data_IF_183790946835
#
_entry.id   IF_183790946835
#
_cell.length_a   1.000
_cell.length_b   1.000
_cell.length_c   1.000
_cell.angle_alpha   90.00
_cell.angle_beta   90.00
_cell.angle_gamma   90.00
#
_symmetry.space_group_name_H-M   'P 1'
#
loop_
_entity.id
_entity.type
_entity.pdbx_description
1 polymer ?
#
# COMPACT_ATOMS: atom_id res chain seq x y z
N UNK A 1 -9.92 78.61 -41.65
CA UNK A 1 -10.32 77.40 -41.32
C UNK A 1 -9.32 76.84 -40.76
N UNK A 2 -8.77 76.61 -38.99
CA UNK A 2 -7.89 75.92 -38.40
C UNK A 2 -7.99 74.90 -38.34
N UNK A 3 -7.27 73.70 -38.81
CA UNK A 3 -7.31 72.71 -37.92
C UNK A 3 -6.40 72.44 -36.79
N UNK A 4 -7.20 71.80 -36.29
CA UNK A 4 -6.84 71.22 -35.06
C UNK A 4 -5.54 70.14 -35.17
N UNK A 5 -4.29 70.15 -34.49
CA UNK A 5 -2.91 69.14 -34.38
C UNK A 5 -3.32 68.28 -33.19
N UNK A 6 -3.70 67.14 -33.69
CA UNK A 6 -3.68 65.99 -32.62
C UNK A 6 -2.23 65.76 -32.03
N UNK A 7 -1.94 65.83 -31.14
CA UNK A 7 -0.99 66.03 -29.64
C UNK A 7 -0.78 64.32 -30.14
N UNK A 8 0.60 63.70 -30.25
CA UNK A 8 0.61 62.01 -29.96
C UNK A 8 0.59 61.71 -28.39
N UNK A 9 -0.07 60.70 -27.91
CA UNK A 9 -0.24 60.35 -26.57
C UNK A 9 0.66 59.39 -26.31
N UNK A 10 2.19 60.11 -25.13
CA UNK A 10 2.94 59.72 -24.81
C UNK A 10 2.59 58.31 -24.31
N UNK A 11 3.15 56.54 -24.29
CA UNK A 11 3.21 55.90 -23.57
C UNK A 11 3.97 56.04 -23.18
N UNK A 12 4.12 55.79 -21.51
CA UNK A 12 4.92 55.88 -20.37
C UNK A 12 5.51 54.53 -20.81
N UNK A 13 6.82 54.78 -20.60
CA UNK A 13 7.33 52.92 -20.42
C UNK A 13 7.74 52.45 -19.08
N UNK A 14 6.95 51.40 -18.71
CA UNK A 14 6.55 50.44 -17.61
C UNK A 14 8.45 50.33 -16.98
N UNK A 15 7.92 50.59 -15.91
CA UNK A 15 9.61 50.57 -15.20
C UNK A 15 9.99 49.08 -15.34
N UNK A 16 10.98 49.19 -15.05
CA UNK A 16 11.94 47.66 -15.45
C UNK A 16 11.80 46.82 -13.97
N UNK A 17 11.10 47.54 -12.91
CA UNK A 17 11.14 46.93 -11.72
C UNK A 17 9.89 45.58 -11.36
N UNK A 18 8.81 45.96 -12.39
CA UNK A 18 7.36 45.40 -12.09
C UNK A 18 7.65 43.92 -13.46
N UNK A 19 8.90 44.12 -14.23
CA UNK A 19 8.58 42.87 -15.07
C UNK A 19 9.87 41.76 -13.94
N UNK A 20 10.39 42.11 -12.63
CA UNK A 20 11.33 41.55 -11.98
C UNK A 20 10.55 40.58 -11.05
N UNK A 21 9.06 41.55 -10.78
CA UNK A 21 8.01 40.78 -9.80
C UNK A 21 7.51 39.57 -10.56
N UNK A 22 6.99 39.74 -11.42
CA UNK A 22 6.23 38.81 -12.45
C UNK A 22 6.96 37.36 -12.78
N UNK A 23 8.36 37.87 -12.95
CA UNK A 23 8.97 36.37 -12.98
C UNK A 23 9.59 35.65 -12.03
N UNK A 24 9.72 36.34 -10.75
CA UNK A 24 9.80 35.65 -9.43
C UNK A 24 8.75 34.73 -8.89
N UNK A 25 7.26 35.18 -9.69
CA UNK A 25 6.16 34.94 -9.17
C UNK A 25 5.96 33.70 -10.07
N UNK A 26 6.56 33.80 -11.66
CA UNK A 26 6.25 32.02 -12.27
C UNK A 26 7.00 31.35 -11.87
N UNK A 27 8.49 31.67 -11.58
CA UNK A 27 9.87 30.60 -11.16
C UNK A 27 9.37 29.63 -9.62
N UNK A 28 8.33 30.14 -8.51
CA UNK A 28 7.93 29.89 -7.28
C UNK A 28 6.97 28.50 -7.88
N UNK A 29 6.01 28.62 -8.77
CA UNK A 29 4.73 27.93 -9.43
C UNK A 29 4.65 27.05 -10.26
N UNK A 30 6.63 26.35 -10.64
CA UNK A 30 7.26 25.35 -11.46
C UNK A 30 7.12 24.27 -10.61
N UNK A 31 7.76 24.34 -9.11
CA UNK A 31 8.24 23.51 -8.37
C UNK A 31 7.05 22.86 -7.08
N UNK A 32 5.95 22.49 -7.53
CA UNK A 32 5.06 22.03 -7.11
C UNK A 32 4.54 20.96 -8.34
N UNK A 33 5.74 20.53 -8.61
CA UNK A 33 5.23 19.29 -9.57
C UNK A 33 4.61 17.85 -8.45
N UNK A 34 3.42 17.66 -8.74
CA UNK A 34 3.09 16.42 -7.55
C UNK A 34 4.38 15.38 -7.75
N UNK A 35 4.85 15.39 -6.64
CA UNK A 35 5.51 13.63 -7.00
C UNK A 35 4.41 12.69 -7.28
N UNK A 36 4.82 11.87 -8.27
CA UNK A 36 3.75 10.70 -8.52
C UNK A 36 4.05 10.08 -7.99
N UNK A 37 3.34 9.39 -7.30
CA UNK A 37 2.99 7.86 -6.05
C UNK A 37 3.32 7.09 -7.33
N UNK A 38 4.64 6.60 -7.25
CA UNK A 38 5.20 5.10 -7.75
C UNK A 38 4.29 4.19 -6.99
N UNK A 39 3.31 3.50 -8.05
CA UNK A 39 2.54 2.21 -7.60
C UNK A 39 3.97 1.08 -7.76
N UNK A 40 3.74 -0.05 -6.96
CA UNK A 40 4.59 -1.14 -7.17
C UNK A 40 4.68 -1.75 -9.25
N UNK A 41 6.02 -1.64 -9.33
CA UNK A 41 6.23 -2.31 -10.52
C UNK A 41 6.38 -4.01 -10.40
N UNK A 42 6.68 -4.47 -9.49
CA UNK A 42 6.46 -5.81 -9.42
C UNK A 42 7.15 -6.16 -7.78
N UNK A 43 6.49 -7.55 -7.93
CA UNK A 43 6.39 -8.60 -6.85
C UNK A 43 7.63 -8.89 -6.82
N UNK A 44 8.74 -9.23 -5.34
CA UNK A 44 9.86 -10.20 -5.73
C UNK A 44 9.57 -11.01 -4.39
N UNK A 45 9.52 -12.04 -5.19
CA UNK A 45 9.62 -13.59 -4.41
C UNK A 45 10.86 -13.82 -3.69
N UNK A 46 10.89 -14.00 -2.51
CA UNK A 46 12.29 -14.42 -1.63
C UNK A 46 11.81 -15.98 -1.11
N UNK A 47 12.72 -16.56 -1.46
CA UNK A 47 13.08 -17.90 -0.75
C UNK A 47 14.61 -18.05 -0.30
N UNK A 48 15.21 -17.97 0.84
CA UNK A 48 16.37 -17.89 1.31
C UNK A 48 17.36 -17.14 -0.03
N UNK A 49 18.36 -17.47 -0.37
CA UNK A 49 19.03 -16.39 -1.04
C UNK A 49 18.73 -16.71 -2.21
N UNK A 50 17.11 -17.18 -3.08
CA UNK A 50 16.73 -17.02 -3.95
C UNK A 50 15.36 -15.61 -4.44
N UNK A 51 15.91 -14.75 -4.88
CA UNK A 51 15.13 -13.90 -5.69
C UNK A 51 14.01 -13.84 -6.80
N UNK A 52 13.30 -13.53 -7.25
CA UNK A 52 12.85 -13.60 -8.61
C UNK A 52 11.49 -12.60 -8.58
N UNK A 53 11.78 -11.83 -9.49
CA UNK A 53 10.96 -10.49 -9.66
C UNK A 53 9.63 -10.88 -10.82
N UNK A 54 8.53 -10.39 -10.31
CA UNK A 54 7.23 -11.14 -11.23
C UNK A 54 6.47 -9.55 -11.37
N UNK A 55 6.54 -8.60 -12.73
CA UNK A 55 5.89 -7.67 -12.80
C UNK A 55 4.26 -7.76 -12.41
N UNK A 56 3.93 -6.44 -12.43
CA UNK A 56 2.66 -6.85 -12.07
C UNK A 56 1.75 -6.82 -12.85
N UNK A 57 1.81 -6.42 -13.96
CA UNK A 57 0.97 -6.50 -15.67
C UNK A 57 0.94 -7.91 -15.43
N UNK A 58 1.67 -8.88 -15.14
CA UNK A 58 1.21 -10.53 -15.17
C UNK A 58 0.57 -10.99 -14.59
N UNK A 59 0.34 -10.38 -13.21
CA UNK A 59 -1.03 -10.34 -12.60
C UNK A 59 -2.52 -9.75 -12.99
N UNK A 60 -2.29 -8.42 -13.56
CA UNK A 60 -3.55 -8.03 -14.05
C UNK A 60 -3.51 -8.98 -15.55
N UNK A 61 -2.89 -9.41 -15.88
CA UNK A 61 -3.08 -10.50 -17.07
C UNK A 61 -3.76 -11.67 -16.92
N UNK A 62 -2.89 -12.27 -15.54
CA UNK A 62 -4.10 -13.14 -14.97
C UNK A 62 -5.22 -13.39 -14.23
N UNK A 63 -5.71 -11.81 -13.78
CA UNK A 63 -6.62 -10.78 -13.63
C UNK A 63 -8.05 -10.92 -14.23
N UNK A 64 -7.42 -10.19 -15.24
CA UNK A 64 -8.62 -10.40 -16.97
C UNK A 64 -8.38 -10.73 -17.46
N UNK A 65 -7.91 -11.86 -17.91
CA UNK A 65 -7.72 -12.99 -18.79
C UNK A 65 -7.56 -14.83 -18.32
N UNK A 66 -7.67 -14.69 -16.91
CA UNK A 66 -7.82 -15.86 -16.14
C UNK A 66 -6.27 -16.81 -16.76
N UNK A 67 -5.49 -16.28 -17.46
CA UNK A 67 -4.44 -17.30 -18.06
C UNK A 67 -3.04 -16.62 -17.30
N UNK A 68 -2.02 -17.44 -16.89
CA UNK A 68 -0.75 -17.17 -16.61
C UNK A 68 0.29 -16.96 -17.25
N UNK A 69 1.06 -15.87 -17.66
CA UNK A 69 1.55 -15.70 -18.58
C UNK A 69 3.17 -15.33 -17.80
N UNK A 70 4.16 -15.86 -18.00
CA UNK A 70 5.54 -14.82 -18.10
C UNK A 70 6.03 -16.39 -16.87
N UNK A 71 6.50 -15.88 -15.68
CA UNK A 71 7.12 -16.49 -14.54
C UNK A 71 6.21 -16.40 -13.66
N UNK A 72 4.83 -15.86 -13.37
CA UNK A 72 3.82 -15.99 -12.49
C UNK A 72 3.03 -17.21 -13.52
N UNK A 73 3.04 -17.55 -15.13
CA UNK A 73 2.04 -18.93 -15.35
C UNK A 73 3.37 -19.85 -15.08
N UNK A 74 3.97 -19.54 -15.14
CA UNK A 74 5.44 -21.43 -14.50
C UNK A 74 5.31 -21.67 -13.41
N UNK A 75 5.12 -20.57 -12.25
CA UNK A 75 4.80 -21.06 -10.77
C UNK A 75 3.44 -21.49 -10.81
N UNK A 76 2.72 -21.05 -11.49
CA UNK A 76 1.18 -21.84 -11.35
C UNK A 76 1.21 -22.64 -11.94
N UNK A 77 1.75 -23.57 -12.84
CA UNK A 77 2.09 -24.51 -13.39
C UNK A 77 3.12 -25.55 -12.33
N UNK A 78 3.86 -25.52 -12.22
CA UNK A 78 4.89 -25.74 -11.22
C UNK A 78 4.08 -25.96 -9.70
N UNK A 79 3.14 -24.80 -9.22
CA UNK A 79 2.01 -25.38 -7.80
C UNK A 79 0.70 -26.21 -7.84
N UNK A 80 0.73 -26.12 -9.77
CA UNK A 80 -0.08 -27.22 -10.01
C UNK A 80 -1.96 -26.16 -9.46
N UNK A 81 -1.62 -24.52 -9.38
CA UNK A 81 -2.56 -24.11 -9.29
C UNK A 81 -3.57 -23.63 -10.74
N UNK A 82 -4.92 -23.73 -10.40
CA UNK A 82 -5.62 -23.36 -11.59
C UNK A 82 -5.38 -21.80 -12.12
N UNK A 83 -4.79 -21.13 -13.05
CA UNK A 83 -5.05 -19.94 -13.28
C UNK A 83 -5.72 -19.24 -13.20
N UNK A 84 -7.26 -19.42 -14.22
CA UNK A 84 -8.85 -18.99 -13.75
C UNK A 84 -9.26 -18.68 -12.08
N UNK A 85 -9.19 -19.93 -11.39
CA UNK A 85 -8.92 -19.77 -9.80
C UNK A 85 -8.39 -18.34 -9.16
N UNK A 86 -7.06 -18.08 -9.48
CA UNK A 86 -6.18 -17.52 -8.72
C UNK A 86 -6.72 -16.03 -9.48
N UNK A 87 -6.75 -15.66 -11.22
CA UNK A 87 -7.30 -14.49 -11.50
C UNK A 87 -8.79 -13.93 -10.69
N UNK A 88 -9.72 -15.07 -10.18
CA UNK A 88 -10.82 -14.60 -9.55
C UNK A 88 -10.31 -14.17 -8.39
N UNK A 89 -9.74 -14.57 -7.63
CA UNK A 89 -9.14 -14.60 -6.62
C UNK A 89 -8.52 -12.97 -5.95
N UNK A 90 -7.37 -12.75 -7.17
CA UNK A 90 -7.18 -11.41 -7.11
C UNK A 90 -7.91 -10.40 -7.59
N UNK A 91 -9.45 -10.67 -8.16
CA UNK A 91 -10.73 -9.74 -8.54
C UNK A 91 -11.37 -10.17 -7.27
N UNK A 92 -11.60 -10.17 -6.54
CA UNK A 92 -12.45 -10.50 -5.05
C UNK A 92 -12.19 -9.31 -4.89
N UNK A 93 -13.14 -8.90 -4.24
CA UNK A 93 -13.35 -7.26 -3.62
C UNK A 93 -14.20 -7.62 -2.21
N UNK A 94 -13.43 -6.94 -1.42
CA UNK A 94 -14.08 -6.66 0.04
C UNK A 94 -14.48 -5.43 0.28
N UNK A 95 -15.53 -5.22 0.17
CA UNK A 95 -16.27 -3.70 0.81
C UNK A 95 -15.43 -3.36 2.08
N UNK A 96 -15.09 -2.14 2.46
CA UNK A 96 -14.47 -1.73 3.33
C UNK A 96 -14.61 -0.35 3.92
N UNK A 97 -15.20 0.18 4.56
CA UNK A 97 -15.22 2.01 4.75
C UNK A 97 -13.93 2.31 5.31
N UNK A 98 -13.16 3.17 4.20
CA UNK A 98 -11.89 3.91 4.54
C UNK A 98 -11.52 4.69 6.18
N UNK A 99 -12.23 5.41 6.24
CA UNK A 99 -12.40 5.71 8.24
C UNK A 99 -12.50 4.83 9.12
N UNK A 100 -13.16 3.45 9.09
CA UNK A 100 -13.00 2.46 10.21
C UNK A 100 -11.35 1.84 9.86
N UNK A 101 -11.44 1.29 8.48
CA UNK A 101 -9.82 0.74 8.28
C UNK A 101 -9.04 1.29 8.88
N UNK A 102 -8.77 2.68 8.38
CA UNK A 102 -7.65 3.72 8.58
C UNK A 102 -7.40 3.81 10.49
N UNK A 103 -8.74 3.81 11.00
CA UNK A 103 -8.75 4.18 12.57
C UNK A 103 -8.11 2.56 12.91
N UNK A 104 -8.23 1.37 12.63
CA UNK A 104 -8.22 0.07 12.88
C UNK A 104 -6.80 0.34 12.84
N UNK A 105 -6.09 0.23 11.93
CA UNK A 105 -4.76 0.22 11.37
C UNK A 105 -3.64 0.69 12.22
N UNK A 106 -4.01 1.81 12.90
CA UNK A 106 -3.54 2.79 13.78
C UNK A 106 -3.64 2.36 15.15
N UNK A 107 -4.28 1.73 15.38
CA UNK A 107 -4.64 0.89 17.18
C UNK A 107 -3.42 0.05 17.29
N UNK A 108 -2.98 -0.26 18.23
CA UNK A 108 -2.25 -1.55 18.78
C UNK A 108 -2.26 -2.41 18.04
N UNK A 109 -3.74 -3.01 18.08
CA UNK A 109 -4.12 -4.19 17.34
C UNK A 109 -3.96 -4.26 15.76
N UNK A 110 -4.25 -3.21 15.24
CA UNK A 110 -4.06 -2.91 13.83
C UNK A 110 -2.17 -3.12 13.66
N UNK A 111 -1.43 -2.35 14.61
CA UNK A 111 0.11 -2.73 14.06
C UNK A 111 0.57 -3.61 14.17
N UNK A 112 0.25 -4.62 15.73
CA UNK A 112 0.53 -5.54 16.15
C UNK A 112 0.24 -7.13 14.52
N UNK A 113 -1.26 -6.97 14.07
CA UNK A 113 -1.22 -7.02 12.82
C UNK A 113 -0.21 -7.20 11.66
N UNK A 114 -0.04 -5.59 10.90
CA UNK A 114 1.11 -5.22 10.23
C UNK A 114 2.20 -5.88 10.47
N UNK A 115 2.50 -6.13 11.58
CA UNK A 115 3.47 -6.67 11.97
C UNK A 115 3.91 -7.65 11.22
N UNK A 116 2.92 -8.44 11.69
CA UNK A 116 2.67 -9.77 11.22
C UNK A 116 2.81 -10.18 10.17
N UNK A 117 2.07 -9.58 9.16
CA UNK A 117 2.11 -9.51 7.74
C UNK A 117 3.44 -8.77 7.11
N UNK A 118 3.89 -7.67 7.67
CA UNK A 118 5.77 -7.12 7.35
C UNK A 118 6.66 -8.40 7.21
N UNK A 119 6.16 -9.36 8.03
CA UNK A 119 6.86 -10.89 7.85
C UNK A 119 7.20 -11.03 6.53
N UNK A 120 5.92 -11.09 6.17
CA UNK A 120 5.77 -11.73 5.02
C UNK A 120 5.50 -10.69 3.68
N UNK A 121 5.46 -9.88 3.84
CA UNK A 121 5.37 -8.50 2.66
C UNK A 121 5.76 -7.74 3.09
N UNK A 122 7.02 -6.80 2.67
CA UNK A 122 7.61 -5.68 3.35
C UNK A 122 8.38 -4.94 1.72
N UNK A 123 8.73 -3.87 1.86
CA UNK A 123 9.44 -3.51 0.55
C UNK A 123 10.93 -3.25 0.52
N UNK A 124 11.62 -4.29 -0.39
CA UNK A 124 12.97 -4.78 -0.66
C UNK A 124 14.10 -4.28 -0.06
N UNK A 125 13.68 -2.61 -0.20
CA UNK A 125 14.99 -1.78 0.20
C UNK A 125 14.94 -2.00 1.91
N UNK A 126 13.60 -1.38 2.35
CA UNK A 126 13.89 -1.43 4.01
C UNK A 126 12.65 -2.27 4.44
N UNK A 127 13.26 -3.10 5.07
CA UNK A 127 12.34 -4.22 6.02
C UNK A 127 11.78 -3.76 6.96
N UNK A 128 12.27 -2.86 7.91
CA UNK A 128 11.61 -1.73 8.91
C UNK A 128 10.39 -0.79 8.45
N UNK A 129 10.27 -0.37 7.06
CA UNK A 129 9.27 0.39 6.33
C UNK A 129 7.95 -0.18 6.13
N UNK A 130 8.01 -1.86 6.48
CA UNK A 130 6.64 -3.07 6.26
C UNK A 130 5.72 -2.20 6.64
N UNK A 131 5.56 -1.95 7.87
CA UNK A 131 3.89 -1.45 8.39
C UNK A 131 3.42 -0.15 8.13
N UNK A 132 4.62 1.01 7.53
CA UNK A 132 3.81 1.90 6.88
C UNK A 132 3.30 1.79 5.48
N UNK A 133 4.23 0.91 4.68
CA UNK A 133 4.34 0.56 3.56
C UNK A 133 2.46 -0.50 3.63
N UNK A 134 2.53 -1.30 4.62
CA UNK A 134 1.04 -1.89 4.12
C UNK A 134 0.19 -1.24 4.62
N UNK A 135 -0.20 -0.41 5.81
CA UNK A 135 -0.90 0.43 6.18
C UNK A 135 -1.43 1.44 4.78
N UNK A 136 -0.52 2.45 4.27
CA UNK A 136 -0.66 3.20 2.92
C UNK A 136 -1.33 2.18 1.77
N UNK A 137 -0.95 1.05 1.71
CA UNK A 137 -1.25 -0.01 0.79
C UNK A 137 -2.98 -0.02 0.80
N UNK A 138 -2.78 -0.68 1.97
CA UNK A 138 -4.44 -1.05 2.40
C UNK A 138 -5.58 0.64 2.10
N UNK A 139 -4.87 1.60 2.85
CA UNK A 139 -5.72 2.61 2.53
C UNK A 139 -6.02 3.14 1.43
N UNK A 140 -5.15 3.13 0.54
CA UNK A 140 -5.29 3.87 -0.95
C UNK A 140 -5.65 2.46 -2.08
N UNK A 141 -5.38 1.07 -1.53
CA UNK A 141 -5.84 0.37 -2.62
C UNK A 141 -7.94 0.36 -2.25
N UNK A 142 -8.15 0.87 -0.88
CA UNK A 142 -9.46 0.82 -0.57
C UNK A 142 -9.70 1.76 -1.43
N UNK A 143 -9.14 3.14 -1.52
CA UNK A 143 -9.50 4.42 -1.97
C UNK A 143 -10.01 4.43 -3.05
N UNK A 144 -9.05 3.74 -3.76
CA UNK A 144 -8.79 3.46 -5.69
C UNK A 144 -10.31 2.53 -6.02
N UNK A 145 -10.22 1.62 -4.76
CA UNK A 145 -10.97 0.66 -5.48
C UNK A 145 -12.63 1.11 -4.93
N UNK A 146 -13.11 2.26 -4.50
CA UNK A 146 -14.60 2.73 -4.42
C UNK A 146 -14.91 2.34 -3.11
N UNK A 147 -14.31 2.05 -2.26
CA UNK A 147 -14.68 1.77 -1.02
C UNK A 147 -14.33 -0.09 -0.47
N UNK A 148 -13.76 -0.27 -1.75
CA UNK A 148 -13.37 -2.42 -1.67
C UNK A 148 -11.89 -2.02 -1.96
N UNK A 149 -11.64 -3.27 -1.24
CA UNK A 149 -10.26 -3.67 -1.89
C UNK A 149 -10.11 -5.51 -1.99
N UNK A 150 -9.02 -5.57 -3.30
CA UNK A 150 -9.16 -6.61 -3.76
C UNK A 150 -7.34 -7.19 -3.40
N UNK A 151 -7.19 -8.01 -3.99
CA UNK A 151 -5.72 -8.39 -4.18
C UNK A 151 -4.99 -7.72 -5.13
N UNK A 152 -5.16 -7.62 -6.45
CA UNK A 152 -4.69 -7.09 -7.29
C UNK A 152 -4.71 -5.35 -7.08
N UNK A 153 -5.71 -4.84 -6.40
CA UNK A 153 -5.76 -3.42 -5.75
C UNK A 153 -4.81 -3.00 -4.92
N UNK A 154 -4.81 -4.06 -3.42
CA UNK A 154 -3.62 -4.14 -2.76
C UNK A 154 -2.38 -3.81 -3.78
N UNK A 155 -2.03 -4.84 -4.07
CA UNK A 155 -0.43 -5.00 -5.28
C UNK A 155 -0.19 -3.89 -6.05
N UNK A 156 -1.16 -3.35 -6.42
CA UNK A 156 -0.96 -1.63 -7.24
C UNK A 156 -0.86 -0.28 -6.51
N UNK A 157 -1.41 -0.45 -5.28
CA UNK A 157 -1.33 0.68 -4.44
C UNK A 157 0.01 0.70 -3.32
N UNK A 158 0.62 -0.58 -3.74
CA UNK A 158 1.70 -0.63 -2.85
C UNK A 158 2.70 0.27 -3.37
N UNK A 159 2.89 0.79 -1.39
CA UNK A 159 3.91 2.53 -2.10
C UNK A 159 5.15 2.90 -2.56
N UNK A 160 6.14 1.16 -2.48
CA UNK A 160 7.13 1.29 -3.09
C UNK A 160 7.44 0.21 -4.83
N UNK A 161 7.70 0.74 -5.63
CA UNK A 161 8.38 0.24 -6.70
C UNK A 161 8.24 -1.39 -6.71
N UNK A 162 8.98 -2.22 -5.58
CA UNK A 162 9.35 -3.70 -5.75
C UNK A 162 8.68 -4.14 -4.20
N UNK A 163 8.03 -4.83 -3.96
CA UNK A 163 7.66 -5.67 -3.12
C UNK A 163 8.00 -6.91 -2.68
N UNK A 164 8.47 -7.17 -2.12
CA UNK A 164 9.52 -8.92 -1.33
C UNK A 164 8.12 -9.37 -0.52
N UNK A 165 8.20 -10.64 -1.34
CA UNK A 165 7.12 -12.09 -0.58
C UNK A 165 8.02 -12.90 -0.33
N UNK A 166 8.04 -12.85 1.37
CA UNK A 166 8.60 -14.20 1.78
C UNK A 166 8.17 -15.78 1.47
N UNK A 167 8.23 -16.46 0.52
CA UNK A 167 7.97 -17.64 0.02
C UNK A 167 7.62 -18.60 1.79
N UNK A 168 8.61 -18.68 1.93
CA UNK A 168 8.89 -19.55 3.14
C UNK A 168 7.70 -18.90 4.50
N UNK A 169 7.68 -17.60 4.69
CA UNK A 169 6.57 -17.55 5.93
C UNK A 169 5.27 -17.21 5.00
N UNK A 170 4.80 -16.92 3.97
CA UNK A 170 3.74 -17.27 3.31
C UNK A 170 2.67 -18.96 3.30
N UNK A 171 3.89 -19.53 3.28
CA UNK A 171 3.77 -21.39 3.08
C UNK A 171 3.11 -21.70 4.07
N UNK A 172 4.08 -21.57 5.27
CA UNK A 172 3.54 -21.34 6.75
C UNK A 172 2.40 -21.02 7.42
N UNK A 173 2.00 -19.52 6.74
CA UNK A 173 0.77 -19.09 7.14
C UNK A 173 -0.35 -20.00 6.58
N UNK A 174 -0.34 -20.55 4.97
CA UNK A 174 -1.75 -20.80 4.36
C UNK A 174 -1.51 -22.40 5.21
N UNK A 175 -0.31 -22.88 5.77
CA UNK A 175 -0.67 -24.35 5.90
C UNK A 175 -1.07 -24.20 7.05
N UNK A 176 -1.13 -23.03 8.01
CA UNK A 176 -1.78 -22.94 9.23
C UNK A 176 -3.43 -22.36 9.27
N UNK A 177 -3.61 -21.77 8.19
CA UNK A 177 -4.76 -21.22 7.84
C UNK A 177 -5.72 -22.13 6.72
N UNK A 178 -6.18 -23.32 7.24
CA UNK A 178 -7.32 -23.78 6.58
C UNK A 178 -8.49 -23.02 6.07
N UNK A 179 -8.84 -22.14 6.92
CA UNK A 179 -10.28 -21.33 6.64
C UNK A 179 -9.45 -19.54 6.81
N UNK A 180 -10.78 -18.61 6.55
CA UNK A 180 -10.57 -17.76 6.64
C UNK A 180 -10.63 -17.20 8.30
N UNK A 181 -11.33 -18.25 9.02
CA UNK A 181 -11.77 -17.83 10.41
C UNK A 181 -10.24 -18.88 11.15
N UNK A 182 -9.41 -19.61 10.62
CA UNK A 182 -8.71 -19.76 10.90
C UNK A 182 -6.89 -18.30 11.25
N UNK A 183 -6.97 -18.32 9.68
CA UNK A 183 -6.54 -16.78 9.49
C UNK A 183 -6.86 -15.67 10.61
N UNK A 184 -8.37 -15.58 10.64
CA UNK A 184 -8.83 -14.18 11.40
C UNK A 184 -8.41 -14.76 12.92
N UNK A 185 -8.47 -16.12 13.27
CA UNK A 185 -7.85 -16.71 15.13
C UNK A 185 -6.68 -16.74 14.94
N UNK A 186 -5.53 -16.90 14.07
CA UNK A 186 -4.29 -16.47 14.02
C UNK A 186 -3.36 -14.80 14.17
N UNK A 187 -4.58 -14.00 13.39
CA UNK A 187 -4.60 -13.20 13.32
C UNK A 187 -4.75 -12.49 14.69
N UNK A 188 -5.79 -13.11 15.79
CA UNK A 188 -6.33 -12.93 17.09
C UNK A 188 -5.58 -13.48 18.08
N UNK A 189 -5.10 -13.85 18.13
CA UNK A 189 -4.64 -14.88 19.11
C UNK A 189 -3.16 -13.95 19.92
N UNK A 190 -2.14 -13.65 19.19
CA UNK A 190 -1.30 -13.29 19.91
C UNK A 190 -0.79 -12.28 20.40
N UNK A 191 -1.21 -11.20 20.26
CA UNK A 191 -0.27 -10.22 21.81
C UNK A 191 -1.45 -10.00 22.87
N UNK A 192 -3.11 -10.09 22.43
CA UNK A 192 -4.07 -9.96 23.36
C UNK A 192 -4.25 -11.02 24.77
N UNK A 193 -3.99 -12.38 24.72
CA UNK A 193 -3.07 -13.16 25.82
C UNK A 193 -2.40 -12.46 26.63
N UNK A 194 -1.13 -11.82 26.91
CA UNK A 194 -0.39 -11.26 27.49
C UNK A 194 -0.89 -10.14 28.19
N UNK A 195 -2.21 -9.17 27.62
CA UNK A 195 -2.68 -8.25 28.30
C UNK A 195 -3.82 -8.72 29.18
N UNK A 196 -4.86 -10.00 28.85
CA UNK A 196 -5.38 -10.52 29.81
C UNK A 196 -5.21 -11.21 31.18
N UNK A 197 -3.95 -11.00 31.23
CA UNK A 197 -2.92 -12.10 32.05
C UNK A 197 -2.79 -10.69 33.27
N UNK A 198 -3.25 -9.84 33.50
CA UNK A 198 -1.98 -8.83 34.08
C UNK A 198 -3.42 -8.66 35.17
N UNK A 199 -4.13 -8.82 35.22
CA UNK A 199 -5.33 -8.61 35.92
C UNK A 199 -6.03 -9.56 37.32
N UNK A 200 -5.23 -10.35 37.66
CA UNK A 200 -6.23 -11.06 38.64
C UNK A 200 -5.24 -11.96 39.42
N UNK A 201 -4.98 -11.49 40.56
CA UNK A 201 -4.13 -12.41 41.44
C UNK A 201 -3.06 -11.88 42.72
N UNK A 202 -3.83 -10.86 42.84
CA UNK A 202 -3.32 -10.26 44.35
C UNK A 202 -3.79 -10.43 45.51
N UNK A 203 -4.54 -11.74 45.71
CA UNK A 203 -5.16 -12.48 47.19
C UNK A 203 -3.85 -13.04 48.16
N UNK A 204 -3.66 -11.62 49.02
CA UNK A 204 -2.84 -12.13 50.01
C UNK A 204 -3.30 -13.39 50.81
N UNK A 205 -2.01 -14.21 51.65
CA UNK A 205 -2.74 -15.05 52.21
C UNK A 205 -3.36 -14.82 53.89
N UNK A 206 -4.54 -14.84 54.03
CA UNK A 206 -5.04 -14.49 55.39
C UNK A 206 -3.72 -15.34 56.41
N UNK A 207 -3.04 -14.76 57.35
CA UNK A 207 -2.48 -15.48 58.86
C UNK A 207 -3.86 -15.68 59.73
N UNK A 208 -4.31 -16.41 59.95
CA UNK A 208 -5.26 -17.46 60.99
C UNK A 208 -4.20 -17.80 62.60
N UNK A 209 -4.46 -17.21 63.24
CA UNK A 209 -4.21 -18.26 64.37
C UNK A 209 -4.49 -18.84 64.84
#
# INVERSE_FOLDING_TARGET
MKRPTGAPLAMNPIPPQTARVLASVLAVGLWCAPATVQAAESVVLVSGAFRRSIPIAEFETLASTGQGTGLLGDLLRLGKQNPKTVGMLLNEKVSLPVPLVSRLLNTRIGEAVLERVAVIVHPTRSREDGIPALRSAVVLGIAEGDGSLSALGFLKAYPTREMAVNIPALLILAQKASSISDLMRFFSESPLDGLRGGGEGSKAPAKGS
#
